data_IF_968390782530
#
_entry.id   IF_968390782530
#
_cell.length_a   1.000
_cell.length_b   1.000
_cell.length_c   1.000
_cell.angle_alpha   90.00
_cell.angle_beta   90.00
_cell.angle_gamma   90.00
#
_symmetry.space_group_name_H-M   'P 1'
#
loop_
_entity.id
_entity.type
_entity.pdbx_description
1 polymer ?
#
# COMPACT_ATOMS: atom_id res chain seq x y z
N UNK A 1 -19.28 15.39 2.12
CA UNK A 1 -18.54 15.73 0.23
C UNK A 1 -19.27 16.43 -0.42
N UNK A 2 -18.89 17.28 -1.33
CA UNK A 2 -18.91 18.75 -2.02
C UNK A 2 -19.22 17.69 -3.64
N UNK A 3 -19.80 18.23 -4.44
CA UNK A 3 -19.62 17.54 -5.67
C UNK A 3 -18.48 17.79 -6.27
N UNK A 4 -17.31 17.18 -6.30
CA UNK A 4 -16.19 17.66 -7.17
C UNK A 4 -15.75 17.31 -8.05
N UNK A 5 -15.94 18.85 -8.93
CA UNK A 5 -15.64 18.71 -10.75
C UNK A 5 -14.91 17.96 -11.02
N UNK A 6 -14.59 16.80 -11.19
CA UNK A 6 -14.11 15.99 -12.28
C UNK A 6 -13.88 16.59 -13.63
N UNK A 7 -13.01 16.08 -14.44
CA UNK A 7 -12.36 16.46 -15.85
C UNK A 7 -12.65 15.06 -16.46
N UNK A 8 -12.76 15.38 -17.83
CA UNK A 8 -13.31 13.92 -18.49
C UNK A 8 -12.50 14.06 -19.85
N UNK A 9 -11.92 13.09 -20.23
CA UNK A 9 -11.08 12.97 -21.53
C UNK A 9 -11.49 11.08 -22.11
N UNK A 10 -12.08 11.38 -23.07
CA UNK A 10 -12.49 10.29 -23.94
C UNK A 10 -11.86 10.01 -25.48
N UNK A 11 -11.15 8.52 -26.13
CA UNK A 11 -11.19 8.53 -27.35
C UNK A 11 -11.97 7.05 -27.51
N UNK A 12 -12.73 6.81 -28.86
CA UNK A 12 -12.63 5.85 -29.92
C UNK A 12 -11.55 4.79 -30.48
N UNK A 13 -11.29 4.25 -30.96
CA UNK A 13 -10.48 3.72 -32.19
C UNK A 13 -11.13 2.22 -32.22
N UNK A 14 -10.50 1.84 -33.73
CA UNK A 14 -11.27 0.63 -34.05
C UNK A 14 -9.73 0.04 -34.40
N UNK A 15 -9.88 -1.41 -33.95
CA UNK A 15 -8.76 -2.10 -33.66
C UNK A 15 -8.89 -3.57 -34.83
N UNK A 16 -8.28 -4.31 -35.64
CA UNK A 16 -8.65 -5.22 -35.92
C UNK A 16 -9.45 -6.70 -35.07
N UNK A 17 -10.51 -6.68 -35.26
CA UNK A 17 -11.25 -7.23 -34.60
C UNK A 17 -11.99 -7.19 -32.71
N UNK A 18 -11.95 -5.67 -33.09
CA UNK A 18 -12.84 -5.00 -31.90
C UNK A 18 -12.99 -3.56 -32.01
N UNK A 19 -13.92 -2.28 -31.59
CA UNK A 19 -14.14 -1.19 -31.34
C UNK A 19 -13.67 -0.66 -29.81
N UNK A 20 -13.18 -0.11 -29.48
CA UNK A 20 -12.36 0.34 -27.63
C UNK A 20 -13.16 1.98 -27.64
N UNK A 21 -13.67 1.99 -26.75
CA UNK A 21 -14.17 3.02 -25.90
C UNK A 21 -12.74 3.20 -24.51
N UNK A 22 -12.23 4.57 -24.41
CA UNK A 22 -11.10 4.44 -23.74
C UNK A 22 -11.98 5.95 -23.28
N UNK A 23 -11.97 6.25 -21.39
CA UNK A 23 -12.73 7.50 -20.75
C UNK A 23 -11.35 7.51 -19.68
N UNK A 24 -10.85 8.82 -19.26
CA UNK A 24 -9.67 8.87 -18.50
C UNK A 24 -10.56 9.88 -17.74
N UNK A 25 -11.02 9.84 -16.25
CA UNK A 25 -11.54 11.11 -15.52
C UNK A 25 -10.02 11.33 -14.44
N UNK A 26 -10.19 12.70 -14.32
CA UNK A 26 -9.26 13.87 -13.25
C UNK A 26 -9.88 13.98 -12.28
N UNK A 27 -9.80 13.84 -10.93
CA UNK A 27 -10.22 14.69 -9.51
C UNK A 27 -9.32 15.19 -8.68
N UNK A 28 -9.28 16.12 -8.42
CA UNK A 28 -8.00 16.67 -6.87
C UNK A 28 -8.58 15.61 -5.48
N UNK A 29 -7.80 14.96 -4.65
CA UNK A 29 -8.00 14.63 -3.40
C UNK A 29 -8.01 15.97 -2.72
N UNK A 30 -7.52 17.08 -2.99
CA UNK A 30 -7.37 18.42 -2.24
C UNK A 30 -8.03 19.64 -2.37
N UNK A 31 -8.66 19.26 -3.47
CA UNK A 31 -9.74 20.75 -3.63
C UNK A 31 -10.85 20.01 -4.49
N UNK A 32 -11.99 20.77 -4.70
CA UNK A 32 -13.30 20.80 -5.19
C UNK A 32 -12.88 20.47 -6.20
N UNK A 33 -11.73 21.11 -7.31
CA UNK A 33 -11.54 20.93 -8.90
C UNK A 33 -10.56 20.40 -9.07
N UNK A 34 -10.13 19.81 -10.45
CA UNK A 34 -8.60 19.65 -10.49
C UNK A 34 -7.59 20.67 -11.04
N UNK A 35 -6.59 21.02 -10.90
CA UNK A 35 -5.28 21.99 -11.32
C UNK A 35 -5.02 21.73 -13.00
N UNK A 36 -4.47 22.72 -13.35
CA UNK A 36 -4.44 22.65 -14.56
C UNK A 36 -3.35 21.72 -14.90
N UNK A 37 -2.70 21.63 -13.98
CA UNK A 37 -1.55 20.38 -14.23
C UNK A 37 -2.08 18.90 -14.57
N UNK A 38 -2.94 19.06 -13.20
CA UNK A 38 -3.47 17.39 -12.64
C UNK A 38 -4.50 17.07 -13.75
N UNK A 39 -5.06 18.42 -14.68
CA UNK A 39 -5.87 18.68 -16.19
C UNK A 39 -4.81 18.22 -17.42
N UNK A 40 -3.69 18.53 -17.17
CA UNK A 40 -2.72 18.25 -18.42
C UNK A 40 -2.14 16.99 -18.37
N UNK A 41 -1.74 16.13 -16.83
CA UNK A 41 -1.35 14.82 -17.21
C UNK A 41 -2.42 13.95 -17.54
N UNK A 42 -3.64 13.93 -17.27
CA UNK A 42 -4.75 13.41 -17.84
C UNK A 42 -5.12 13.55 -19.31
N UNK A 43 -4.19 14.37 -19.91
CA UNK A 43 -4.54 14.78 -21.25
C UNK A 43 -3.43 13.85 -21.93
N UNK A 44 -2.03 14.11 -21.32
CA UNK A 44 -0.93 13.05 -21.78
C UNK A 44 -1.01 11.74 -21.22
N UNK A 45 -2.03 11.28 -20.20
CA UNK A 45 -1.91 10.02 -20.56
C UNK A 45 -3.13 9.56 -21.22
N UNK A 46 -3.74 10.11 -21.60
CA UNK A 46 -5.33 9.67 -22.91
C UNK A 46 -4.61 9.96 -24.21
N UNK A 47 -3.50 10.33 -24.49
CA UNK A 47 -2.55 10.54 -26.06
C UNK A 47 -1.76 9.07 -25.55
N UNK A 48 -1.34 8.88 -24.33
CA UNK A 48 -0.05 7.28 -24.01
C UNK A 48 -1.34 6.27 -24.27
N UNK A 49 -2.11 6.55 -24.20
CA UNK A 49 -3.23 5.12 -24.12
C UNK A 49 -3.61 5.21 -25.59
N UNK A 50 -3.74 6.39 -26.04
CA UNK A 50 -4.42 6.43 -27.62
C UNK A 50 -3.66 5.90 -28.78
N UNK A 51 -2.11 6.09 -28.57
CA UNK A 51 -0.71 5.74 -28.98
C UNK A 51 -0.20 4.11 -28.36
N UNK A 52 -0.75 3.45 -27.65
CA UNK A 52 -0.65 2.63 -27.27
C UNK A 52 -1.30 1.31 -27.65
N UNK A 53 -2.83 1.91 -28.15
CA UNK A 53 -3.90 1.17 -28.58
C UNK A 53 -3.59 1.15 -30.01
N UNK A 54 -3.60 2.49 -30.73
CA UNK A 54 -2.99 2.35 -32.34
C UNK A 54 -1.72 1.69 -32.39
N UNK A 55 -1.50 1.30 -31.66
CA UNK A 55 0.23 0.39 -32.00
C UNK A 55 0.25 -1.26 -31.42
N UNK A 56 -0.94 -1.37 -31.15
CA UNK A 56 -1.71 -2.84 -30.73
C UNK A 56 -1.71 -3.55 -31.80
N UNK A 57 -1.09 -4.80 -31.66
CA UNK A 57 -0.58 -6.19 -33.00
C UNK A 57 -2.04 -7.28 -31.72
N UNK A 58 -3.11 -7.32 -32.70
CA UNK A 58 -3.63 -8.41 -31.83
C UNK A 58 -2.90 -10.08 -31.92
N UNK A 59 -3.18 -10.57 -30.41
CA UNK A 59 -2.24 -11.82 -30.28
C UNK A 59 -3.67 -12.87 -29.97
N UNK A 60 -3.29 -14.17 -29.91
CA UNK A 60 -4.22 -15.29 -29.70
C UNK A 60 -4.08 -15.06 -28.05
N UNK A 61 -5.46 -15.00 -27.22
CA UNK A 61 -5.85 -15.49 -25.73
C UNK A 61 -4.92 -16.76 -25.18
N UNK A 62 -4.18 -16.09 -24.54
CA UNK A 62 -3.30 -17.66 -23.96
C UNK A 62 -3.74 -18.18 -22.48
N UNK A 63 -3.87 -18.78 -22.07
CA UNK A 63 -4.12 -19.97 -20.80
C UNK A 63 -3.36 -20.52 -20.11
N UNK A 64 -2.09 -20.22 -19.78
CA UNK A 64 -1.07 -21.17 -18.47
C UNK A 64 -1.25 -21.70 -17.70
N UNK A 65 -2.31 -22.67 -18.16
CA UNK A 65 -2.86 -23.37 -16.72
C UNK A 65 -1.59 -24.29 -15.90
N UNK A 66 -1.11 -24.13 -14.38
CA UNK A 66 -0.31 -24.62 -13.99
C UNK A 66 -0.80 -25.26 -12.29
N UNK A 67 -0.31 -26.02 -11.76
CA UNK A 67 -0.77 -26.04 -10.45
C UNK A 67 -0.21 -24.92 -9.33
N UNK A 68 0.70 -24.44 -9.48
CA UNK A 68 1.82 -23.44 -9.04
C UNK A 68 0.41 -22.05 -9.20
N UNK A 69 0.22 -21.67 -10.15
CA UNK A 69 -0.66 -20.78 -10.21
C UNK A 69 -2.28 -21.27 -9.81
N UNK A 70 -2.52 -22.49 -9.46
CA UNK A 70 -3.03 -22.51 -8.19
C UNK A 70 -3.17 -22.37 -7.26
N UNK A 71 -1.79 -22.56 -6.57
CA UNK A 71 -1.44 -22.02 -5.80
C UNK A 71 -0.67 -20.69 -5.26
N UNK A 72 -0.51 -20.01 -6.13
CA UNK A 72 -0.41 -18.21 -6.41
C UNK A 72 -1.61 -17.46 -6.17
N UNK A 73 -2.86 -18.29 -6.94
CA UNK A 73 -4.64 -17.97 -6.77
C UNK A 73 -4.98 -18.30 -4.76
N UNK A 74 -4.54 -19.56 -4.65
CA UNK A 74 -5.16 -19.43 -3.32
C UNK A 74 -4.33 -18.44 -2.11
N UNK A 75 -3.33 -18.07 -2.17
CA UNK A 75 -1.96 -17.25 -1.78
C UNK A 75 -2.90 -15.77 -1.94
N UNK A 76 -3.70 -15.15 -2.98
CA UNK A 76 -4.16 -14.26 -3.14
C UNK A 76 -5.23 -13.49 -2.26
N UNK A 77 -6.02 -15.52 -2.51
CA UNK A 77 -7.26 -15.50 -1.76
C UNK A 77 -7.43 -14.77 -0.40
N UNK A 78 -6.21 -15.84 0.11
CA UNK A 78 -5.65 -15.91 1.58
C UNK A 78 -5.64 -14.02 2.20
N UNK A 79 -4.50 -13.74 1.61
CA UNK A 79 -4.16 -12.48 1.94
C UNK A 79 -5.53 -11.04 1.43
N UNK A 80 -6.56 -11.36 0.37
CA UNK A 80 -7.34 -10.41 0.52
C UNK A 80 -8.16 -10.77 1.71
N UNK A 81 -8.76 -12.16 2.32
CA UNK A 81 -9.50 -12.17 3.39
C UNK A 81 -8.77 -11.64 4.27
N UNK A 82 -7.61 -11.56 4.37
CA UNK A 82 -6.76 -10.66 5.77
C UNK A 82 -6.90 -9.43 5.17
N UNK A 83 -6.90 -8.91 4.26
CA UNK A 83 -6.86 -7.93 4.08
C UNK A 83 -7.98 -6.96 4.61
N UNK A 84 -9.37 -7.79 3.96
CA UNK A 84 -10.56 -7.32 4.66
C UNK A 84 -10.76 -7.37 6.42
N UNK A 85 -10.10 -8.23 6.59
CA UNK A 85 -10.31 -8.41 8.36
C UNK A 85 -9.28 -7.07 8.49
N UNK A 86 -8.24 -6.20 8.59
CA UNK A 86 -7.59 -5.76 8.57
C UNK A 86 -7.94 -3.96 7.99
N UNK A 87 -9.80 -3.75 6.98
CA UNK A 87 -9.77 -2.64 6.41
C UNK A 87 -10.13 -1.99 7.83
N UNK A 88 -10.39 -1.99 8.93
CA UNK A 88 -11.49 -1.61 10.73
C UNK A 88 -10.59 -1.10 11.53
N UNK A 89 -8.89 -1.89 11.25
CA UNK A 89 -8.04 -2.04 12.13
C UNK A 89 -6.48 -1.24 12.46
N UNK A 90 -5.84 -1.26 10.43
CA UNK A 90 -4.98 -1.10 10.37
C UNK A 90 -4.69 -0.71 9.04
N UNK A 91 -4.57 0.45 8.63
CA UNK A 91 -4.21 0.91 7.26
C UNK A 91 -2.97 0.36 6.39
N UNK A 92 -1.74 0.06 7.47
CA UNK A 92 -0.44 -0.17 6.86
C UNK A 92 -0.69 -1.81 6.81
N UNK A 93 -1.54 -2.61 7.65
CA UNK A 93 -1.20 -4.25 7.38
C UNK A 93 -2.45 -4.46 6.38
N UNK A 94 -3.67 -3.73 5.82
CA UNK A 94 -4.10 -3.43 4.69
C UNK A 94 -3.65 -3.38 3.77
N UNK A 95 -3.19 -2.14 3.30
CA UNK A 95 -1.98 -2.08 2.35
C UNK A 95 -0.73 -3.21 1.93
N UNK A 96 0.16 -3.80 3.11
CA UNK A 96 0.69 -4.60 2.73
C UNK A 96 -0.14 -5.80 2.54
N UNK A 97 -1.11 -6.71 2.76
CA UNK A 97 -1.51 -7.52 2.12
C UNK A 97 -2.36 -7.27 0.78
N UNK A 98 -2.91 -6.24 0.67
CA UNK A 98 -3.21 -5.82 -1.06
C UNK A 98 -1.78 -5.96 -2.12
N UNK A 99 -0.90 -4.78 -1.26
CA UNK A 99 0.43 -5.57 -2.05
C UNK A 99 0.88 -6.53 -2.29
N UNK A 100 0.80 -7.24 -1.66
CA UNK A 100 1.29 -8.49 -1.71
C UNK A 100 0.37 -9.68 -2.45
N UNK A 101 -0.98 -9.36 -2.35
CA UNK A 101 -1.81 -9.76 -3.29
C UNK A 101 -2.27 -9.35 -4.82
N UNK A 102 -1.48 -7.68 -5.09
CA UNK A 102 -1.15 -7.72 -6.44
C UNK A 102 -0.29 -7.92 -6.96
N UNK A 103 1.35 -8.33 -6.09
CA UNK A 103 2.54 -9.03 -6.71
C UNK A 103 2.10 -10.36 -7.03
N UNK A 104 1.19 -11.41 -6.15
CA UNK A 104 0.64 -12.16 -6.87
C UNK A 104 -0.39 -12.42 -8.14
N UNK A 105 -1.07 -11.25 -8.12
CA UNK A 105 -1.91 -11.09 -9.41
C UNK A 105 -1.28 -10.36 -11.14
N UNK A 106 -0.05 -10.23 -10.34
CA UNK A 106 1.45 -9.52 -11.50
C UNK A 106 1.55 -10.86 -12.39
N UNK A 107 2.04 -11.82 -11.68
CA UNK A 107 2.47 -13.13 -11.61
C UNK A 107 1.59 -14.10 -12.66
N UNK A 108 0.02 -13.85 -11.71
CA UNK A 108 -1.27 -14.64 -12.04
C UNK A 108 -1.50 -13.63 -13.67
N UNK A 109 -1.40 -12.22 -14.06
CA UNK A 109 -1.65 -11.37 -15.35
C UNK A 109 -1.06 -12.33 -16.35
N UNK A 110 0.68 -12.41 -16.41
CA UNK A 110 1.00 -12.95 -17.19
C UNK A 110 1.03 -14.33 -17.68
N UNK A 111 0.49 -14.78 -16.90
CA UNK A 111 -0.15 -16.38 -16.79
C UNK A 111 -1.69 -16.68 -17.86
N UNK A 112 -2.63 -15.44 -17.50
CA UNK A 112 -3.80 -15.53 -17.81
C UNK A 112 -4.53 -13.96 -17.69
N UNK A 113 -4.40 -13.12 -18.79
CA UNK A 113 -4.56 -11.61 -19.09
C UNK A 113 -6.23 -11.29 -18.65
N UNK A 114 -7.19 -12.65 -18.13
CA UNK A 114 -8.05 -12.20 -17.49
C UNK A 114 -7.58 -11.53 -15.79
N UNK A 115 -6.68 -11.78 -15.42
CA UNK A 115 -6.04 -11.42 -14.20
C UNK A 115 -5.80 -9.65 -14.39
N UNK A 116 -5.90 -9.34 -15.14
CA UNK A 116 -5.78 -7.28 -15.48
C UNK A 116 -6.14 -6.98 -14.90
N UNK A 117 -8.15 -6.95 -14.58
CA UNK A 117 -8.37 -5.71 -13.94
C UNK A 117 -8.40 -6.41 -12.47
N UNK A 118 -8.41 -7.69 -12.29
CA UNK A 118 -8.45 -8.05 -10.66
C UNK A 118 -6.63 -7.58 -10.32
N UNK A 119 -5.70 -7.65 -10.65
CA UNK A 119 -4.37 -6.80 -10.44
C UNK A 119 -4.42 -5.30 -10.44
N UNK A 120 -5.19 -4.74 -11.32
CA UNK A 120 -5.35 -3.35 -11.38
C UNK A 120 -6.25 -3.23 -10.04
N UNK A 121 -6.98 -3.11 -9.38
CA UNK A 121 -8.16 -3.55 -8.27
C UNK A 121 -7.43 -3.40 -7.30
N UNK A 122 -6.34 -4.79 -7.02
CA UNK A 122 -5.51 -5.03 -5.70
C UNK A 122 -4.74 -4.33 -5.51
N UNK A 123 -3.67 -3.08 -6.96
CA UNK A 123 -3.24 -2.24 -7.05
C UNK A 123 -3.81 -0.96 -6.01
N UNK A 124 -5.49 -0.64 -6.59
CA UNK A 124 -6.02 0.01 -6.12
C UNK A 124 -6.65 0.30 -4.77
N UNK A 125 -6.49 -0.75 -4.42
CA UNK A 125 -6.86 -1.17 -2.60
C UNK A 125 -5.34 -0.61 -2.00
N UNK A 126 -4.59 -1.60 -2.76
CA UNK A 126 -3.44 -0.91 -1.80
C UNK A 126 -3.12 0.89 -1.85
N UNK A 127 -3.43 1.26 -3.05
CA UNK A 127 -3.27 2.69 -3.28
C UNK A 127 -4.21 3.68 -1.99
N UNK A 128 -5.17 2.92 -2.14
CA UNK A 128 -6.82 3.42 -0.78
C UNK A 128 -6.07 3.22 0.39
N UNK A 129 -5.51 2.25 0.74
CA UNK A 129 -5.12 1.97 2.27
C UNK A 129 -4.35 2.65 2.69
N UNK A 130 -2.91 3.12 1.36
CA UNK A 130 -1.89 3.87 1.75
C UNK A 130 -2.30 5.23 1.69
N UNK A 131 -2.88 6.07 1.12
CA UNK A 131 -3.70 7.16 1.58
C UNK A 131 -5.04 7.54 2.41
N UNK A 132 -4.69 6.42 3.27
CA UNK A 132 -6.36 6.30 4.48
C UNK A 132 -7.39 6.51 3.90
N UNK A 133 -7.91 6.05 2.70
CA UNK A 133 -9.19 6.38 1.96
C UNK A 133 -9.54 4.70 2.25
N UNK A 134 -10.18 4.59 3.54
CA UNK A 134 -10.29 3.65 4.38
C UNK A 134 -12.04 3.54 4.23
N UNK A 135 -12.93 4.47 4.12
CA UNK A 135 -14.64 4.18 3.79
C UNK A 135 -14.72 3.80 2.30
N UNK A 136 -13.61 3.55 1.23
CA UNK A 136 -14.24 3.07 -0.04
C UNK A 136 -13.81 1.52 -0.10
N UNK A 137 -12.83 1.29 1.13
CA UNK A 137 -11.94 0.10 0.88
C UNK A 137 -12.97 -1.16 0.69
N UNK A 138 -13.82 -1.66 1.60
CA UNK A 138 -14.64 -2.81 1.71
C UNK A 138 -15.70 -2.66 0.03
N UNK A 139 -15.99 -1.46 -0.53
CA UNK A 139 -16.67 -1.59 -1.93
C UNK A 139 -15.44 -1.93 -2.49
N UNK A 140 -14.48 -1.31 -2.75
CA UNK A 140 -13.18 -2.07 -3.97
C UNK A 140 -12.90 -3.03 -3.31
N UNK A 141 -12.92 -3.70 -2.28
CA UNK A 141 -12.73 -5.15 -1.97
C UNK A 141 -13.70 -6.25 -2.48
N UNK A 142 -14.94 -6.21 -2.54
CA UNK A 142 -16.01 -6.33 -3.19
C UNK A 142 -16.33 -6.51 -4.59
N UNK A 143 -15.85 -5.21 -5.10
CA UNK A 143 -15.54 -5.49 -6.14
C UNK A 143 -14.59 -6.29 -7.03
N UNK A 144 -12.96 -6.26 -6.29
CA UNK A 144 -12.27 -6.89 -6.62
C UNK A 144 -12.29 -8.47 -6.46
N UNK A 145 -13.50 -9.09 -5.71
CA UNK A 145 -13.56 -10.35 -5.58
C UNK A 145 -14.58 -10.69 -6.72
N UNK A 146 -15.12 -9.55 -7.57
CA UNK A 146 -16.19 -10.15 -8.76
C UNK A 146 -15.39 -10.45 -9.91
N UNK A 147 -13.57 -9.94 -9.54
CA UNK A 147 -12.52 -10.30 -10.75
C UNK A 147 -12.12 -11.25 -10.97
N UNK A 148 -11.96 -12.47 -9.68
CA UNK A 148 -10.87 -13.49 -9.18
C UNK A 148 -12.25 -14.67 -9.48
N UNK A 149 -11.28 -15.45 -10.06
CA UNK A 149 -12.03 -17.08 -9.58
C UNK A 149 -12.61 -17.31 -9.00
N UNK A 150 -13.84 -17.98 -9.15
CA UNK A 150 -14.90 -18.21 -8.21
C UNK A 150 -14.26 -19.39 -7.30
N UNK A 151 -14.43 -19.45 -5.61
CA UNK A 151 -13.66 -20.21 -4.99
C UNK A 151 -15.28 -21.04 -4.79
N UNK A 152 -14.63 -22.65 -4.90
CA UNK A 152 -16.18 -23.64 -4.75
C UNK A 152 -16.64 -24.25 -3.54
N UNK A 153 -17.87 -23.56 -3.11
CA UNK A 153 -18.32 -23.86 -1.93
C UNK A 153 -19.42 -24.97 -1.97
N UNK A 154 -19.41 -25.77 -3.08
CA UNK A 154 -19.99 -26.73 -3.41
C UNK A 154 -19.81 -27.28 -4.74
N UNK A 155 -20.40 -28.78 -5.32
CA UNK A 155 -20.07 -29.41 -6.52
C UNK A 155 -19.92 -28.34 -7.57
N UNK A 156 -18.13 -28.57 -8.40
CA UNK A 156 -18.29 -28.02 -9.16
C UNK A 156 -19.64 -27.70 -10.85
N UNK A 157 -19.41 -26.90 -11.53
CA UNK A 157 -20.18 -27.26 -12.86
C UNK A 157 -18.76 -27.15 -13.91
N UNK A 158 -17.68 -27.44 -13.96
CA UNK A 158 -15.95 -28.31 -14.20
C UNK A 158 -16.36 -29.70 -14.18
N UNK A 159 -15.64 -30.62 -15.05
CA UNK A 159 -15.45 -31.99 -14.94
C UNK A 159 -14.55 -32.09 -13.85
N UNK A 160 -13.69 -31.62 -13.49
CA UNK A 160 -12.05 -31.34 -12.89
C UNK A 160 -12.06 -30.06 -11.95
N UNK A 161 -11.66 -30.01 -11.16
CA UNK A 161 -11.60 -29.36 -9.65
C UNK A 161 -9.64 -29.11 -9.58
N UNK A 162 -9.31 -28.15 -9.26
CA UNK A 162 -7.69 -28.34 -8.11
C UNK A 162 -8.36 -27.95 -6.46
N UNK A 163 -8.06 -28.68 -5.74
CA UNK A 163 -8.20 -28.69 -4.60
C UNK A 163 -6.34 -28.32 -3.46
N UNK A 164 -6.59 -26.84 -3.11
CA UNK A 164 -5.70 -26.35 -2.50
C UNK A 164 -5.98 -26.62 -1.02
N UNK A 165 -5.10 -27.38 -0.19
CA UNK A 165 -5.35 -27.81 1.39
C UNK A 165 -3.43 -26.75 1.89
N UNK A 166 -3.89 -25.52 2.73
CA UNK A 166 -3.11 -24.67 3.69
C UNK A 166 -2.72 -25.84 4.41
N UNK A 167 -1.41 -25.95 5.07
CA UNK A 167 -0.83 -26.79 6.21
C UNK A 167 0.00 -25.90 7.12
N UNK A 168 0.25 -24.69 6.92
CA UNK A 168 0.41 -23.28 8.03
C UNK A 168 -0.17 -23.29 9.20
N UNK A 169 0.44 -23.37 10.08
CA UNK A 169 -0.13 -23.45 11.84
C UNK A 169 -0.39 -22.39 12.15
N UNK A 170 -1.05 -21.85 13.26
CA UNK A 170 -1.46 -21.10 13.51
C UNK A 170 0.04 -20.21 14.63
N UNK A 171 0.75 -20.92 14.91
CA UNK A 171 2.02 -20.32 15.65
C UNK A 171 3.23 -19.88 14.21
N UNK A 172 2.86 -20.72 13.11
CA UNK A 172 3.49 -19.84 11.87
C UNK A 172 3.26 -19.18 11.47
N UNK A 173 1.87 -19.05 11.28
CA UNK A 173 0.99 -17.15 10.67
C UNK A 173 1.34 -16.54 11.96
N UNK A 174 1.24 -16.69 12.96
CA UNK A 174 1.33 -15.32 14.18
C UNK A 174 2.80 -14.70 14.33
N UNK A 175 4.15 -15.56 13.61
CA UNK A 175 5.11 -15.56 13.55
C UNK A 175 5.38 -14.39 12.52
N UNK A 176 4.76 -14.68 10.97
CA UNK A 176 4.84 -13.81 10.04
C UNK A 176 4.39 -12.45 9.60
N UNK A 177 2.05 -13.13 10.31
CA UNK A 177 1.22 -12.56 9.82
C UNK A 177 0.90 -12.75 8.39
N UNK A 178 1.69 -13.50 7.71
CA UNK A 178 1.32 -13.74 6.44
C UNK A 178 1.35 -14.85 6.03
N UNK A 179 0.30 -15.53 4.90
CA UNK A 179 0.19 -16.75 4.17
C UNK A 179 1.60 -17.28 3.93
N UNK A 180 1.93 -18.71 4.51
CA UNK A 180 3.11 -19.21 3.57
C UNK A 180 2.64 -20.59 2.53
N UNK A 181 3.28 -20.35 1.14
CA UNK A 181 3.22 -20.28 -0.38
C UNK A 181 4.06 -21.75 -0.37
N UNK A 182 4.91 -21.94 0.90
CA UNK A 182 5.74 -23.35 0.75
C UNK A 182 5.05 -24.51 1.51
N UNK A 183 3.42 -23.86 2.83
CA UNK A 183 2.79 -24.75 3.56
C UNK A 183 1.87 -25.65 2.68
N UNK A 184 1.71 -25.43 1.47
CA UNK A 184 0.81 -26.31 0.71
C UNK A 184 0.47 -27.13 0.44
N UNK A 185 -0.47 -27.99 0.19
CA UNK A 185 -0.51 -29.25 -0.91
C UNK A 185 -1.74 -29.21 -1.65
N UNK A 186 -1.21 -29.19 -2.96
CA UNK A 186 -2.20 -29.05 -3.79
C UNK A 186 -2.54 -30.41 -4.67
N UNK A 187 -3.75 -30.57 -5.16
CA UNK A 187 -4.51 -31.65 -6.18
C UNK A 187 -5.09 -31.54 -6.89
N UNK A 188 -5.15 -31.47 -8.03
CA UNK A 188 -6.51 -31.96 -9.25
C UNK A 188 -6.62 -33.01 -9.08
N UNK A 189 -8.23 -33.34 -9.79
CA UNK A 189 -9.34 -34.25 -9.32
C UNK A 189 -10.05 -33.93 -9.84
N UNK A 190 -10.90 -35.32 -10.40
CA UNK A 190 -12.67 -34.65 -11.23
C UNK A 190 -13.53 -34.82 -10.05
N UNK A 191 -14.26 -33.84 -10.59
CA UNK A 191 -15.27 -33.27 -9.61
C UNK A 191 -15.92 -34.01 -8.51
N UNK A 192 -16.29 -35.35 -8.85
CA UNK A 192 -16.72 -36.05 -8.03
C UNK A 192 -16.26 -36.73 -6.68
N UNK A 193 -14.81 -36.75 -6.75
CA UNK A 193 -13.87 -37.68 -6.11
C UNK A 193 -13.92 -36.38 -5.16
N UNK A 194 -14.27 -35.67 -4.86
CA UNK A 194 -13.71 -34.10 -3.93
C UNK A 194 -14.79 -34.77 -2.60
N UNK A 195 -13.96 -35.19 -1.80
CA UNK A 195 -14.77 -35.34 -0.39
C UNK A 195 -15.13 -34.44 0.19
N UNK A 196 -15.03 -33.05 0.24
CA UNK A 196 -15.40 -31.92 0.88
C UNK A 196 -14.81 -30.72 0.26
N UNK A 197 -15.76 -30.14 -0.26
CA UNK A 197 -15.25 -28.52 -0.47
C UNK A 197 -15.89 -27.65 0.25
N UNK A 198 -15.30 -27.50 1.75
CA UNK A 198 -15.60 -26.53 3.00
C UNK A 198 -14.81 -27.16 4.05
N UNK A 199 -13.65 -27.87 3.70
CA UNK A 199 -12.74 -28.37 5.15
C UNK A 199 -11.85 -27.06 5.56
N UNK A 200 -11.60 -26.82 6.98
CA UNK A 200 -10.24 -25.73 7.28
C UNK A 200 -9.59 -26.08 6.52
N UNK A 201 -8.88 -24.66 6.14
CA UNK A 201 -7.40 -24.41 5.43
C UNK A 201 -7.64 -25.14 3.61
N UNK A 202 -8.79 -25.54 3.46
CA UNK A 202 -9.38 -25.78 1.74
C UNK A 202 -9.70 -24.82 1.27
N UNK A 203 -9.13 -24.44 0.23
CA UNK A 203 -9.88 -23.52 -1.30
C UNK A 203 -9.83 -24.81 -2.13
N UNK A 204 -11.45 -24.81 -2.54
CA UNK A 204 -11.72 -24.91 -4.12
C UNK A 204 -11.58 -24.29 -5.49
N UNK A 205 -11.09 -24.75 -6.88
CA UNK A 205 -11.24 -24.02 -7.63
C UNK A 205 -11.66 -24.67 -8.76
N UNK A 206 -12.34 -24.13 -9.62
CA UNK A 206 -12.26 -24.72 -11.11
C UNK A 206 -11.48 -24.67 -12.28
N UNK A 207 -11.54 -25.75 -12.93
CA UNK A 207 -10.35 -26.27 -14.13
C UNK A 207 -11.45 -25.34 -14.99
N UNK A 208 -11.31 -24.86 -16.34
CA UNK A 208 -10.38 -23.99 -16.19
C UNK A 208 -10.30 -23.11 -14.53
N UNK A 209 -10.03 -21.81 -14.82
CA UNK A 209 -9.65 -21.44 -13.62
C UNK A 209 -10.90 -20.48 -13.64
N UNK A 210 -10.67 -19.63 -15.08
CA UNK A 210 -11.98 -18.97 -15.28
C UNK A 210 -12.51 -19.73 -16.62
N UNK A 211 -13.98 -20.39 -16.25
CA UNK A 211 -15.06 -20.68 -17.29
C UNK A 211 -15.18 -19.62 -18.26
N UNK A 212 -15.53 -20.08 -19.46
CA UNK A 212 -15.53 -19.47 -20.70
C UNK A 212 -17.42 -18.75 -20.45
N UNK A 213 -17.29 -17.48 -20.54
CA UNK A 213 -18.21 -16.59 -19.88
C UNK A 213 -18.24 -15.93 -18.63
N UNK A 214 -17.54 -16.45 -17.90
CA UNK A 214 -17.56 -16.03 -16.57
C UNK A 214 -17.27 -14.60 -16.20
N UNK A 215 -15.95 -14.24 -16.82
CA UNK A 215 -16.03 -13.09 -16.46
C UNK A 215 -16.00 -11.68 -17.94
N UNK A 216 -16.21 -10.91 -17.58
CA UNK A 216 -16.25 -9.68 -18.95
C UNK A 216 -15.35 -8.79 -19.51
N UNK A 217 -14.94 -8.88 -20.66
CA UNK A 217 -13.52 -8.02 -21.06
C UNK A 217 -14.17 -6.38 -20.87
N UNK A 218 -13.84 -6.06 -20.13
CA UNK A 218 -13.61 -4.45 -19.35
C UNK A 218 -11.99 -4.33 -18.25
N UNK A 219 -11.46 -3.22 -18.24
CA UNK A 219 -11.09 -2.68 -17.25
C UNK A 219 -11.71 -1.61 -16.82
N UNK A 220 -11.61 -1.62 -15.74
CA UNK A 220 -11.85 -0.25 -14.82
C UNK A 220 -11.29 -0.17 -13.61
N UNK A 221 -10.49 1.06 -13.45
CA UNK A 221 -9.52 1.41 -11.81
C UNK A 221 -9.61 2.43 -12.02
N UNK A 222 -8.92 2.81 -10.68
CA UNK A 222 -8.50 4.17 -10.20
C UNK A 222 -7.06 3.76 -9.64
N UNK A 223 -6.32 5.09 -10.07
CA UNK A 223 -4.93 5.46 -9.89
C UNK A 223 -4.98 6.70 -9.19
N UNK A 224 -4.07 6.40 -7.86
CA UNK A 224 -3.55 7.53 -6.88
C UNK A 224 -2.43 8.26 -7.29
N UNK A 225 -1.73 9.40 -7.61
CA UNK A 225 -0.81 9.49 -7.49
C UNK A 225 -0.25 11.36 -7.52
N UNK A 226 0.07 11.94 -7.48
CA UNK A 226 0.48 13.84 -6.94
C UNK A 226 -0.96 14.15 -6.42
N UNK A 227 -1.48 13.76 -5.29
CA UNK A 227 -2.85 14.31 -4.94
C UNK A 227 -4.23 14.73 -5.88
N UNK A 228 -4.21 13.63 -7.22
CA UNK A 228 -5.20 13.33 -7.88
C UNK A 228 -5.65 11.86 -8.05
N UNK A 229 -7.10 11.93 -8.17
CA UNK A 229 -7.60 10.75 -8.38
C UNK A 229 -7.85 10.49 -9.55
N UNK A 230 -7.25 9.44 -10.79
CA UNK A 230 -6.90 9.28 -11.81
C UNK A 230 -8.40 8.01 -12.43
N UNK A 231 -9.61 7.90 -12.28
CA UNK A 231 -10.03 6.95 -12.89
C UNK A 231 -10.46 6.85 -14.35
N UNK A 232 -9.90 5.20 -14.70
CA UNK A 232 -9.30 5.30 -16.08
C UNK A 232 -10.17 4.00 -16.04
N UNK A 233 -11.38 4.09 -17.31
CA UNK A 233 -12.16 2.83 -17.67
C UNK A 233 -11.89 2.79 -19.89
N UNK A 234 -11.86 1.24 -19.61
CA UNK A 234 -11.89 1.12 -21.08
C UNK A 234 -13.10 -0.31 -21.27
N UNK A 235 -13.92 0.32 -22.50
CA UNK A 235 -14.69 -0.96 -23.12
C UNK A 235 -14.48 -1.21 -24.12
N UNK A 236 -14.59 -2.80 -24.54
CA UNK A 236 -13.98 -3.48 -25.95
C UNK A 236 -15.82 -3.89 -26.04
N UNK A 237 -16.20 -4.33 -27.51
CA UNK A 237 -17.00 -5.02 -27.91
C UNK A 237 -16.97 -6.55 -27.62
N UNK A 238 -16.15 -6.88 -28.39
CA UNK A 238 -15.27 -8.49 -28.06
C UNK A 238 -14.16 -8.63 -26.90
N UNK A 239 -14.13 -9.86 -26.86
CA UNK A 239 -12.83 -9.79 -25.68
C UNK A 239 -11.51 -10.16 -26.26
N UNK A 240 -11.32 -8.96 -25.50
CA UNK A 240 -10.02 -8.21 -25.74
C UNK A 240 -8.74 -8.36 -24.51
N UNK A 241 -8.97 -9.21 -23.80
CA UNK A 241 -8.06 -9.17 -22.35
C UNK A 241 -6.17 -9.16 -22.92
N UNK A 242 -5.87 -9.59 -23.35
CA UNK A 242 -4.15 -9.10 -23.98
C UNK A 242 -4.25 -7.61 -24.66
N UNK A 243 -5.16 -7.00 -24.93
CA UNK A 243 -5.22 -5.65 -25.16
C UNK A 243 -5.35 -4.72 -23.95
N UNK A 244 -6.40 -5.22 -23.18
CA UNK A 244 -6.46 -4.50 -21.60
C UNK A 244 -5.43 -4.63 -21.07
N UNK A 245 -4.66 -6.33 -20.68
CA UNK A 245 -3.22 -5.98 -20.60
C UNK A 245 -1.92 -4.79 -20.62
N UNK A 246 -2.15 -4.78 -22.15
CA UNK A 246 -0.99 -3.43 -22.84
C UNK A 246 -1.81 -2.61 -21.55
N UNK A 247 -2.51 -2.05 -22.33
CA UNK A 247 -3.20 -0.16 -21.89
C UNK A 247 -3.40 -0.12 -20.41
N UNK A 248 -3.57 -1.18 -19.92
CA UNK A 248 -3.27 -1.61 -18.14
C UNK A 248 -1.45 -0.61 -17.75
N UNK A 249 -0.67 -1.72 -18.75
CA UNK A 249 0.48 -1.51 -18.51
C UNK A 249 1.00 -0.46 -18.93
N UNK A 250 0.65 0.56 -20.10
CA UNK A 250 0.78 1.73 -20.61
C UNK A 250 0.62 3.12 -19.44
N UNK A 251 -0.92 2.52 -18.51
CA UNK A 251 -1.03 3.33 -18.09
C UNK A 251 -0.47 3.31 -16.32
N UNK A 252 0.28 2.30 -16.16
CA UNK A 252 1.15 1.95 -15.07
C UNK A 252 2.54 2.71 -15.22
N UNK A 253 3.20 2.68 -16.02
CA UNK A 253 4.84 3.13 -16.37
C UNK A 253 4.43 5.02 -16.78
N UNK A 254 3.38 5.25 -17.34
CA UNK A 254 3.05 6.43 -16.96
C UNK A 254 2.69 7.15 -15.52
N UNK A 255 2.36 6.42 -14.97
CA UNK A 255 1.76 6.73 -13.37
C UNK A 255 2.66 6.81 -12.70
N UNK A 256 4.51 5.82 -12.82
CA UNK A 256 5.00 5.47 -12.06
C UNK A 256 5.70 6.69 -11.66
N UNK A 257 5.67 8.07 -11.95
CA UNK A 257 6.41 9.45 -11.47
C UNK A 257 6.64 9.83 -10.20
N UNK A 258 5.98 8.61 -8.96
CA UNK A 258 6.25 8.66 -7.63
C UNK A 258 6.75 7.32 -7.82
N UNK A 259 7.82 6.63 -6.88
CA UNK A 259 8.26 5.23 -6.33
C UNK A 259 6.80 4.44 -5.48
N UNK A 260 5.61 4.72 -5.86
CA UNK A 260 4.40 3.68 -4.84
C UNK A 260 4.59 4.12 -3.32
N UNK A 261 5.23 5.10 -2.62
CA UNK A 261 4.95 5.66 -1.57
C UNK A 261 4.05 6.13 -1.28
N UNK A 262 3.51 5.58 -0.08
CA UNK A 262 1.94 6.36 0.35
C UNK A 262 1.65 6.97 1.40
N UNK A 263 1.09 8.03 2.13
CA UNK A 263 0.94 8.74 3.47
C UNK A 263 1.34 7.74 4.56
N UNK A 264 0.99 6.81 4.20
CA UNK A 264 1.68 5.37 5.10
C UNK A 264 2.79 5.03 5.60
N UNK A 265 3.60 5.09 4.36
CA UNK A 265 5.39 5.17 4.42
C UNK A 265 6.03 6.45 4.92
N UNK A 266 5.25 7.26 4.67
CA UNK A 266 5.57 8.31 4.90
C UNK A 266 5.80 9.01 6.67
N UNK A 267 4.70 8.25 7.08
CA UNK A 267 4.34 8.55 8.45
C UNK A 267 5.39 7.53 8.94
N UNK A 268 5.65 6.30 9.03
CA UNK A 268 6.25 4.84 9.34
C UNK A 268 7.73 5.56 9.49
N UNK A 269 8.28 5.94 8.16
CA UNK A 269 9.48 6.47 8.09
C UNK A 269 9.67 7.79 8.76
N UNK A 270 8.79 8.79 9.13
CA UNK A 270 9.44 10.07 9.70
C UNK A 270 9.53 9.48 11.32
N UNK A 271 8.49 8.27 11.77
CA UNK A 271 8.10 8.12 13.06
C UNK A 271 9.69 6.80 13.03
N UNK A 272 10.33 6.12 12.13
CA UNK A 272 11.19 5.84 12.07
C UNK A 272 12.74 6.41 12.26
N UNK A 273 12.64 7.82 11.80
CA UNK A 273 13.28 8.46 12.13
C UNK A 273 13.36 9.26 13.30
N UNK A 274 12.09 9.53 14.06
CA UNK A 274 12.07 9.99 14.97
C UNK A 274 12.94 9.32 16.05
N UNK A 275 12.66 7.78 15.99
CA UNK A 275 13.38 7.16 17.11
C UNK A 275 14.60 6.80 16.61
N UNK A 276 15.27 7.12 16.00
CA UNK A 276 16.45 6.64 15.41
C UNK A 276 16.99 7.99 16.25
N UNK A 277 16.81 9.13 15.97
CA UNK A 277 17.19 10.56 16.36
C UNK A 277 17.13 9.89 17.73
N UNK A 278 15.89 10.26 18.63
CA UNK A 278 16.40 9.78 20.00
C UNK A 278 17.62 9.07 20.72
N UNK A 279 17.69 7.92 19.89
CA UNK A 279 18.81 7.10 20.09
C UNK A 279 20.37 7.16 19.39
N UNK A 280 20.20 8.22 18.58
CA UNK A 280 22.05 9.68 18.52
C UNK A 280 22.35 10.01 20.11
N UNK A 281 21.17 10.46 20.99
CA UNK A 281 21.29 10.63 21.89
C UNK A 281 21.88 9.46 23.34
N UNK A 282 22.07 8.56 23.05
CA UNK A 282 22.13 7.31 23.96
C UNK A 282 23.58 7.22 24.73
N UNK A 283 24.27 6.80 25.28
CA UNK A 283 25.55 5.86 25.35
C UNK A 283 26.23 5.01 24.47
N UNK A 284 25.54 4.10 23.60
CA UNK A 284 25.40 2.95 22.69
C UNK A 284 25.42 3.38 21.52
N UNK A 285 25.24 4.46 21.15
CA UNK A 285 25.51 5.24 19.94
C UNK A 285 26.63 5.82 19.86
N UNK A 286 27.30 6.27 21.57
CA UNK A 286 28.67 6.92 21.67
C UNK A 286 30.08 6.01 21.16
N UNK A 287 29.25 4.92 22.06
CA UNK A 287 30.50 3.84 22.39
C UNK A 287 30.27 2.28 21.41
N UNK A 288 29.24 2.28 20.79
CA UNK A 288 29.34 1.16 19.88
C UNK A 288 29.39 1.15 18.08
N UNK A 289 29.98 1.35 17.70
CA UNK A 289 30.70 1.92 16.31
C UNK A 289 29.94 1.05 14.87
N UNK A 290 30.13 -0.49 15.37
CA UNK A 290 29.05 -1.39 14.55
C UNK A 290 27.55 -0.71 15.13
N UNK A 291 26.72 -0.52 16.00
CA UNK A 291 25.81 -0.18 16.27
C UNK A 291 25.29 1.26 16.07
N UNK A 292 25.95 2.39 15.95
CA UNK A 292 26.04 3.62 14.95
C UNK A 292 26.36 3.63 13.69
N UNK A 293 26.81 2.77 13.08
CA UNK A 293 26.54 2.44 11.57
C UNK A 293 25.37 2.03 11.22
N UNK A 294 24.49 0.61 11.70
CA UNK A 294 23.63 0.41 11.67
C UNK A 294 22.36 1.29 11.60
N UNK A 295 22.38 2.16 12.66
CA UNK A 295 21.57 3.33 12.83
C UNK A 295 21.63 4.13 11.98
N UNK A 296 23.07 4.83 11.26
CA UNK A 296 22.72 5.51 10.35
C UNK A 296 22.51 4.84 8.89
N UNK A 297 22.61 3.56 8.50
CA UNK A 297 22.29 3.41 7.06
C UNK A 297 20.59 2.85 6.88
N UNK A 298 19.94 2.79 8.87
CA UNK A 298 18.59 3.46 8.87
C UNK A 298 17.77 4.37 8.36
N UNK A 299 18.49 5.60 9.06
CA UNK A 299 17.91 6.89 9.35
C UNK A 299 18.36 7.59 8.03
N UNK A 300 19.60 7.27 7.07
CA UNK A 300 19.81 7.96 5.71
C UNK A 300 18.70 6.75 4.64
N UNK A 301 18.10 5.88 5.54
CA UNK A 301 16.94 5.14 4.21
C UNK A 301 16.17 5.99 4.50
N UNK A 302 15.11 6.04 6.12
CA UNK A 302 13.84 6.62 6.46
C UNK A 302 13.97 8.05 5.90
N UNK A 303 15.13 8.72 5.64
CA UNK A 303 15.60 10.16 5.26
C UNK A 303 15.50 10.14 3.63
N UNK A 304 15.86 8.86 2.74
CA UNK A 304 15.55 8.91 1.74
C UNK A 304 13.84 8.51 1.07
N UNK A 305 13.32 8.08 1.90
CA UNK A 305 11.85 8.25 1.50
C UNK A 305 10.78 9.07 1.61
N UNK A 306 11.52 10.24 3.06
CA UNK A 306 10.84 11.38 3.47
C UNK A 306 11.79 12.44 2.44
N UNK A 307 12.56 12.17 1.44
CA UNK A 307 12.85 13.65 0.60
C UNK A 307 12.11 12.56 -0.89
N UNK A 308 11.44 11.82 -0.92
CA UNK A 308 10.95 11.11 -2.33
C UNK A 308 9.70 12.03 -1.88
N UNK A 309 9.21 12.58 -0.94
CA UNK A 309 7.59 12.91 -0.73
C UNK A 309 8.34 15.23 -0.48
N UNK A 310 9.03 15.32 -0.15
CA UNK A 310 9.80 16.90 -0.23
C UNK A 310 10.96 16.84 0.15
N UNK A 311 11.58 17.24 -1.12
CA UNK A 311 13.22 18.30 -1.29
C UNK A 311 13.79 18.47 0.09
N UNK A 312 13.45 18.81 1.00
CA UNK A 312 13.73 19.02 2.41
C UNK A 312 14.36 18.93 2.83
N UNK A 313 13.91 17.50 2.61
CA UNK A 313 14.96 16.41 3.26
C UNK A 313 16.22 16.21 2.36
N UNK A 314 16.16 16.23 1.75
CA UNK A 314 17.61 15.71 0.80
C UNK A 314 19.04 15.97 1.50
N UNK A 315 19.22 17.49 1.94
CA UNK A 315 19.93 17.68 3.34
C UNK A 315 20.02 16.65 4.35
N UNK A 316 19.41 16.29 5.36
CA UNK A 316 19.24 15.66 6.73
C UNK A 316 19.50 14.24 5.68
N UNK A 317 18.79 13.32 4.64
CA UNK A 317 19.85 12.43 4.03
C UNK A 317 20.89 12.09 3.55
N UNK A 318 21.45 12.78 2.98
CA UNK A 318 23.16 13.19 2.71
C UNK A 318 24.03 13.65 4.49
N UNK A 319 23.13 14.25 4.97
CA UNK A 319 23.84 14.41 6.36
C UNK A 319 24.39 12.95 7.17
N UNK A 320 23.29 12.27 7.09
CA UNK A 320 23.56 10.57 7.53
C UNK A 320 24.06 10.04 6.42
N UNK A 321 24.14 10.07 5.27
CA UNK A 321 25.19 8.72 4.91
C UNK A 321 26.72 9.63 5.20
N UNK A 322 26.62 10.87 5.06
CA UNK A 322 28.26 11.43 5.45
C UNK A 322 28.64 11.22 6.77
N UNK A 323 27.67 10.57 7.36
CA UNK A 323 28.30 10.73 9.17
C UNK A 323 28.26 9.09 9.07
N UNK A 324 27.60 7.31 8.21
CA UNK A 324 28.31 6.57 7.97
C UNK A 324 29.56 6.44 7.17
N UNK A 325 29.97 7.36 6.32
CA UNK A 325 30.93 7.02 6.27
C UNK A 325 32.31 7.82 7.22
N UNK A 326 32.03 8.70 8.00
CA UNK A 326 32.81 9.41 8.85
C UNK A 326 33.07 8.16 10.32
N UNK A 327 32.05 7.55 10.47
CA UNK A 327 31.90 6.21 10.99
C UNK A 327 32.93 4.93 10.96
N UNK A 328 33.16 5.11 9.59
CA UNK A 328 34.02 4.06 8.82
C UNK A 328 35.49 4.82 8.71
N UNK A 329 35.49 5.76 8.59
CA UNK A 329 36.86 6.63 8.47
C UNK A 329 37.34 6.62 10.25
N UNK A 330 36.63 5.90 11.37
CA UNK A 330 36.51 6.32 12.71
C UNK A 330 36.94 7.83 13.31
N UNK A 331 35.75 8.56 12.26
CA UNK A 331 35.67 9.88 13.18
C UNK A 331 34.60 9.91 13.76
N UNK A 332 34.66 9.63 14.48
CA UNK A 332 33.52 9.30 15.67
C UNK A 332 32.94 10.58 16.05
N UNK A 333 33.75 11.46 16.42
CA UNK A 333 33.25 13.14 16.83
C UNK A 333 32.39 13.66 15.68
N UNK A 334 33.11 13.63 14.54
CA UNK A 334 32.21 14.47 13.35
C UNK A 334 31.04 13.74 13.18
N UNK A 335 30.78 12.34 13.11
CA UNK A 335 29.86 11.79 12.63
C UNK A 335 28.49 12.17 13.98
N UNK A 336 29.08 11.61 14.98
CA UNK A 336 28.29 12.00 16.18
C UNK A 336 27.77 13.49 15.95
N UNK A 337 28.50 14.21 15.70
CA UNK A 337 27.81 15.80 15.83
C UNK A 337 27.07 16.24 14.47
N UNK A 338 27.11 15.38 13.57
CA UNK A 338 26.55 15.70 12.35
C UNK A 338 25.27 15.14 12.73
N UNK A 339 25.19 13.85 13.13
CA UNK A 339 23.60 12.92 13.01
C UNK A 339 22.91 13.94 14.25
N UNK A 340 23.18 14.40 15.47
CA UNK A 340 22.77 15.33 16.42
C UNK A 340 21.92 16.67 15.51
N UNK A 341 22.87 17.04 14.64
CA UNK A 341 21.87 17.96 13.79
C UNK A 341 20.84 17.91 13.17
N UNK A 342 20.87 16.05 12.69
CA UNK A 342 19.51 16.01 11.86
C UNK A 342 17.88 16.15 12.19
N UNK A 343 18.08 15.56 13.56
CA UNK A 343 16.66 15.61 14.24
C UNK A 343 15.93 17.20 14.25
N UNK A 344 16.84 18.22 13.92
CA UNK A 344 16.48 19.40 13.82
C UNK A 344 15.36 19.92 12.19
N UNK A 345 15.51 19.04 11.59
CA UNK A 345 14.71 18.97 10.21
C UNK A 345 13.44 17.48 10.24
N UNK A 346 13.41 17.46 11.39
CA UNK A 346 12.24 16.67 11.20
C UNK A 346 11.06 17.30 12.41
N UNK A 347 10.22 17.28 11.39
CA UNK A 347 8.34 17.41 12.13
C UNK A 347 8.55 16.96 13.17
N UNK A 348 7.65 17.96 14.23
CA UNK A 348 7.38 17.60 15.42
C UNK A 348 6.38 16.70 15.79
N UNK A 349 6.93 16.15 16.69
CA UNK A 349 5.88 15.05 17.45
C UNK A 349 4.96 15.94 18.22
N UNK A 350 3.93 15.73 18.55
CA UNK A 350 2.82 16.35 19.40
C UNK A 350 3.24 16.76 20.69
N UNK A 351 3.96 15.23 21.44
CA UNK A 351 4.73 15.16 22.19
C UNK A 351 5.84 15.68 22.42
N UNK A 352 6.87 16.63 21.53
CA UNK A 352 7.49 17.69 21.68
C UNK A 352 7.16 18.81 22.41
N UNK A 353 5.51 18.99 22.28
CA UNK A 353 4.81 20.04 22.87
C UNK A 353 4.87 19.85 23.96
N UNK A 354 3.80 18.77 24.46
CA UNK A 354 3.35 18.42 26.14
C UNK A 354 4.80 18.95 27.24
N UNK A 355 4.51 19.74 28.29
CA UNK A 355 5.78 19.97 28.78
C UNK A 355 6.20 18.59 29.92
N UNK A 356 7.50 18.50 29.58
CA UNK A 356 7.99 17.08 30.47
C UNK A 356 7.31 17.35 32.33
N UNK A 357 6.99 16.51 32.64
CA UNK A 357 6.01 16.05 33.99
C UNK A 357 4.70 16.53 33.87
N UNK A 358 4.13 16.67 33.38
CA UNK A 358 2.73 16.75 32.73
C UNK A 358 1.71 15.77 33.62
N UNK A 359 0.97 15.23 34.11
CA UNK A 359 -0.03 14.39 34.50
C UNK A 359 -1.37 14.41 34.77
N UNK A 360 -2.39 13.96 34.85
CA UNK A 360 -3.54 13.96 34.73
C UNK A 360 -4.47 14.94 35.62
N UNK A 361 -3.36 14.84 36.93
CA UNK A 361 -4.10 15.34 37.93
C UNK A 361 -3.52 17.37 37.46
N UNK A 362 -2.93 17.30 36.68
CA UNK A 362 -2.92 18.91 36.06
C UNK A 362 -3.30 19.36 35.00
N UNK A 363 -4.80 19.92 35.30
CA UNK A 363 -5.34 20.71 35.03
C UNK A 363 -6.40 20.49 33.72
N UNK A 364 -7.40 20.25 33.40
CA UNK A 364 -8.58 20.49 32.32
C UNK A 364 -8.14 21.60 31.30
N UNK A 365 -8.40 22.46 31.64
CA UNK A 365 -8.08 23.66 31.69
C UNK A 365 -6.97 24.13 30.84
N UNK A 366 -5.66 23.32 30.76
CA UNK A 366 -4.53 22.93 29.79
C UNK A 366 -4.78 22.02 28.91
N UNK A 367 -5.46 20.94 29.07
CA UNK A 367 -5.62 20.12 27.72
C UNK A 367 -6.52 20.99 26.56
N UNK A 368 -7.55 21.60 27.21
CA UNK A 368 -8.16 22.88 26.32
C UNK A 368 -7.70 23.66 25.68
N UNK A 369 -6.82 24.10 26.22
CA UNK A 369 -5.52 25.10 25.72
C UNK A 369 -4.99 24.37 24.89
N UNK A 370 -4.26 23.59 24.95
CA UNK A 370 -3.58 22.68 24.13
C UNK A 370 -4.43 22.14 23.09
N UNK A 371 -5.66 21.52 23.46
CA UNK A 371 -6.76 21.57 22.35
C UNK A 371 -6.99 22.37 21.68
N UNK A 372 -7.40 23.41 21.80
CA UNK A 372 -7.27 25.06 20.91
C UNK A 372 -6.72 25.25 20.13
N UNK A 373 -5.12 25.19 20.89
CA UNK A 373 -3.73 25.14 20.28
C UNK A 373 -3.59 24.69 18.93
N UNK A 374 -3.77 23.03 18.96
CA UNK A 374 -3.12 22.17 18.31
C UNK A 374 -4.12 22.17 16.89
N UNK A 375 -6.02 22.44 17.31
CA UNK A 375 -6.65 22.70 16.40
C UNK A 375 -6.64 24.12 15.62
N UNK A 376 -5.86 25.14 15.96
CA UNK A 376 -5.26 26.05 15.60
C UNK A 376 -3.90 26.34 14.52
N UNK A 377 -3.41 24.87 14.35
CA UNK A 377 -2.44 24.87 13.48
C UNK A 377 -2.51 24.70 11.76
N UNK A 378 -2.14 25.03 11.12
CA UNK A 378 -2.15 24.70 9.71
C UNK A 378 -1.84 22.99 9.71
N UNK A 379 -2.65 22.78 8.97
CA UNK A 379 -2.85 21.28 8.55
C UNK A 379 -4.54 20.27 8.49
N UNK A 380 -4.94 19.55 8.03
CA UNK A 380 -6.12 19.06 7.70
C UNK A 380 -6.35 17.63 8.73
N UNK A 381 -5.21 16.74 8.86
CA UNK A 381 -5.55 15.64 9.85
C UNK A 381 -4.12 15.11 11.01
N UNK A 382 -4.75 14.86 12.05
CA UNK A 382 -4.09 14.22 13.40
C UNK A 382 -3.73 12.81 12.77
N UNK A 383 -2.29 12.38 12.72
CA UNK A 383 -1.77 10.79 12.33
C UNK A 383 -0.89 10.37 13.28
N UNK A 384 -1.75 9.30 14.10
CA UNK A 384 -0.98 8.74 15.52
C UNK A 384 0.01 7.38 14.67
N UNK A 385 0.92 7.52 14.99
CA UNK A 385 1.35 6.43 14.75
C UNK A 385 1.92 5.35 15.62
N UNK A 386 1.14 4.09 16.21
CA UNK A 386 1.12 2.88 17.06
C UNK A 386 2.59 2.37 16.82
N UNK A 387 4.03 2.33 17.91
CA UNK A 387 4.77 1.49 17.73
C UNK A 387 4.20 0.03 18.26
N UNK A 388 4.00 -1.30 18.32
CA UNK A 388 3.94 -2.27 18.53
C UNK A 388 5.06 -3.46 18.56
N UNK A 389 6.09 -2.92 18.39
CA UNK A 389 7.44 -3.76 18.64
C UNK A 389 7.16 -3.93 20.14
N UNK A 390 7.53 -6.07 20.29
CA UNK A 390 7.34 -6.31 21.46
C UNK A 390 8.79 -5.79 22.54
N UNK A 391 8.69 -5.69 23.41
CA UNK A 391 10.04 -4.95 24.15
C UNK A 391 10.85 -5.99 24.34
N UNK A 392 10.84 -7.70 24.03
CA UNK A 392 12.13 -8.48 23.85
C UNK A 392 12.25 -8.77 22.49
N UNK A 393 11.55 -8.36 21.34
CA UNK A 393 12.23 -8.03 19.96
C UNK A 393 13.37 -6.81 20.05
N UNK A 394 12.72 -5.70 20.49
CA UNK A 394 13.82 -4.59 20.70
C UNK A 394 14.88 -4.38 21.71
N UNK A 395 14.73 -5.76 22.20
CA UNK A 395 15.63 -5.89 23.84
C UNK A 395 17.25 -6.62 22.76
N UNK A 396 16.95 -7.15 21.79
CA UNK A 396 17.84 -7.92 20.81
C UNK A 396 18.82 -6.56 19.83
N UNK A 397 17.82 -6.06 18.92
CA UNK A 397 18.61 -4.99 18.05
C UNK A 397 18.50 -3.42 18.62
N UNK A 398 18.04 -3.18 19.52
CA UNK A 398 17.77 -1.57 20.47
C UNK A 398 17.94 -0.79 19.09
N UNK A 399 16.97 -1.56 17.80
CA UNK A 399 16.69 -0.55 16.33
C UNK A 399 15.28 -0.76 16.10
N UNK A 400 14.70 0.49 15.81
CA UNK A 400 13.28 0.58 15.82
C UNK A 400 12.87 -0.51 14.71
N UNK A 401 11.75 -1.22 15.00
CA UNK A 401 11.35 -2.53 13.37
C UNK A 401 9.75 -1.21 12.91
N UNK A 402 10.43 -1.21 12.03
CA UNK A 402 9.59 0.11 10.61
C UNK A 402 8.22 -1.16 10.17
N UNK A 403 8.05 -2.24 10.08
CA UNK A 403 6.97 -3.24 10.33
C UNK A 403 5.94 -3.67 11.21
N UNK A 404 6.67 -3.15 13.08
CA UNK A 404 5.70 -3.03 13.87
C UNK A 404 5.10 -1.25 14.18
N UNK A 405 5.45 -0.97 13.07
CA UNK A 405 4.62 0.75 13.38
C UNK A 405 3.77 0.78 12.20
N UNK A 406 2.42 1.24 12.78
CA UNK A 406 1.33 1.22 12.61
C UNK A 406 0.43 2.73 12.42
N UNK A 407 0.63 3.45 11.27
CA UNK A 407 0.22 4.78 11.09
C UNK A 407 -1.40 5.27 11.12
N UNK A 408 -2.26 5.76 11.91
CA UNK A 408 -3.54 5.58 11.06
C UNK A 408 -4.03 7.01 11.36
N UNK A 409 -4.77 7.76 10.84
CA UNK A 409 -5.82 8.99 11.08
C UNK A 409 -6.36 8.72 12.04
N UNK A 410 -6.21 9.67 13.07
CA UNK A 410 -6.61 10.31 14.08
C UNK A 410 -8.33 11.17 13.69
N UNK A 411 -8.22 11.86 13.61
CA UNK A 411 -9.70 12.98 13.13
C UNK A 411 -8.65 14.39 12.52
N UNK A 412 -9.96 14.87 11.81
CA UNK A 412 -9.56 16.82 11.16
C UNK A 412 -9.44 17.33 12.44
N UNK A 413 -9.96 16.68 13.82
CA UNK A 413 -10.06 17.59 14.82
C UNK A 413 -9.41 17.00 15.99
N UNK A 414 -8.03 17.93 16.68
CA UNK A 414 -7.60 16.87 18.18
C UNK A 414 -9.04 17.72 19.50
N UNK A 415 -9.15 16.80 20.16
CA UNK A 415 -9.81 16.50 21.29
C UNK A 415 -9.09 15.57 22.54
N UNK A 416 -9.57 16.20 23.86
CA UNK A 416 -9.10 15.61 24.97
C UNK A 416 -8.70 13.92 24.96
N UNK A 417 -9.09 13.44 24.25
CA UNK A 417 -8.68 11.98 23.93
C UNK A 417 -7.57 11.24 23.01
N UNK A 418 -7.21 12.71 22.75
CA UNK A 418 -5.99 12.86 21.73
C UNK A 418 -4.50 12.49 22.82
N UNK A 419 -4.91 12.99 23.70
CA UNK A 419 -3.80 13.07 25.12
C UNK A 419 -4.17 11.62 25.63
N UNK A 420 -4.50 10.67 25.61
CA UNK A 420 -4.69 8.74 25.86
C UNK A 420 -3.29 8.76 25.03
N UNK A 421 -2.92 9.26 24.04
CA UNK A 421 -2.00 8.59 22.98
C UNK A 421 -0.55 8.47 23.00
N UNK A 422 -0.12 8.74 24.56
CA UNK A 422 1.03 9.85 24.67
C UNK A 422 2.37 8.48 24.83
N UNK A 423 2.20 7.35 24.32
CA UNK A 423 3.29 6.16 24.04
C UNK A 423 2.80 6.09 22.61
N UNK A 424 2.54 6.99 21.78
CA UNK A 424 2.67 6.71 20.38
C UNK A 424 2.92 7.94 19.71
N UNK A 425 3.41 8.20 18.72
CA UNK A 425 4.29 9.49 18.01
C UNK A 425 3.06 10.24 17.61
N UNK A 426 2.74 11.59 17.58
CA UNK A 426 1.41 12.42 16.89
C UNK A 426 1.80 12.89 16.04
N UNK A 427 1.88 13.30 14.56
CA UNK A 427 1.82 14.05 13.65
C UNK A 427 0.80 14.89 13.02
N UNK A 428 1.09 15.83 12.71
CA UNK A 428 0.12 17.21 11.65
C UNK A 428 0.20 16.91 10.22
N UNK A 429 -0.97 16.17 9.83
CA UNK A 429 -0.96 16.07 8.27
C UNK A 429 -1.56 16.99 7.68
N UNK A 430 -0.95 17.38 6.29
CA UNK A 430 -1.37 18.13 5.12
C UNK A 430 -1.80 17.60 3.86
N UNK A 431 -1.63 16.02 3.91
CA UNK A 431 -2.30 14.63 3.24
C UNK A 431 -3.23 14.74 3.70
#
# INVERSE_FOLDING_TARGET
MADSHSSYFSFTTDLPGTEIEVTVMVQSLFSEAASPQQIEFARELTATLSAAASEYIPVEPWRTESLDAYVVLANTHQLLDLARNSVDATPSQARRYFAEAADNLEVLKEWDPRFTNAYYQARKCEQAAGNFIMDELEEFHDCLETWLPARLLSTSHTERVVVVDDLQTPESFAATLTPDHEAVSVNMLDADEVDSYTAVGRTVYPVPMYPDGTIRSRLATVVYVDGMRLTYIVHTEDEAFPLLKKLGEATEEFCSVTRGYTPVEYYTELACAKQLDNLCYSPRFDEDGVYRRNLLEMYAYSLSVLNDFDASFEVPRDLARSAADLNEEMRIEAAVELTRTIGHWLPRDIADLIPRGWTDESNYEFAMLLEDGLNMLPGRRFIVVRDRQPPEEYAETRLPNREKLYPMVYGEIADVDIFEWRNAQIFLGDI
#
